data_IF_683033992607
#
_entry.id   IF_683033992607
#
_cell.length_a   1.000
_cell.length_b   1.000
_cell.length_c   1.000
_cell.angle_alpha   90.00
_cell.angle_beta   90.00
_cell.angle_gamma   90.00
#
_symmetry.space_group_name_H-M   'P 1'
#
loop_
_entity.id
_entity.type
_entity.pdbx_description
1 polymer ?
#
# COMPACT_ATOMS: atom_id res chain seq x y z
N UNK A 1 21.29 24.39 -14.69
CA UNK A 1 20.38 23.91 -14.38
C UNK A 1 20.78 22.34 -13.20
N UNK A 2 21.08 21.03 -14.08
CA UNK A 2 21.81 19.65 -13.18
C UNK A 2 22.64 20.32 -12.28
N UNK A 3 23.33 21.13 -12.93
CA UNK A 3 24.57 20.79 -12.00
C UNK A 3 24.21 22.11 -10.47
N UNK A 4 23.42 23.19 -10.88
CA UNK A 4 22.47 23.50 -9.37
C UNK A 4 22.34 22.90 -8.53
N UNK A 5 20.84 21.54 -9.27
CA UNK A 5 20.45 20.71 -8.79
C UNK A 5 21.56 20.05 -7.35
N UNK A 6 22.20 19.45 -8.42
CA UNK A 6 23.04 18.54 -7.21
C UNK A 6 24.24 19.20 -6.26
N UNK A 7 24.28 20.27 -6.31
CA UNK A 7 24.95 21.72 -5.13
C UNK A 7 24.10 21.21 -4.37
N UNK A 8 22.74 21.67 -4.83
CA UNK A 8 21.42 21.89 -3.66
C UNK A 8 21.74 20.57 -2.90
N UNK A 9 21.20 19.35 -3.58
CA UNK A 9 21.01 18.53 -2.82
C UNK A 9 22.53 18.26 -1.61
N UNK A 10 23.16 18.08 -2.34
CA UNK A 10 24.74 17.99 -1.33
C UNK A 10 24.77 19.06 0.20
N UNK A 11 24.39 20.22 0.03
CA UNK A 11 23.79 20.99 0.73
C UNK A 11 22.68 20.39 1.85
N UNK A 12 21.34 19.89 1.59
CA UNK A 12 21.08 18.97 2.06
C UNK A 12 21.19 17.83 3.04
N UNK A 13 22.28 17.01 2.20
CA UNK A 13 22.98 16.23 2.79
C UNK A 13 23.69 16.37 3.98
N UNK A 14 24.53 17.43 3.85
CA UNK A 14 25.29 18.21 5.12
C UNK A 14 24.38 18.41 5.85
N UNK A 15 23.55 19.00 5.89
CA UNK A 15 22.43 19.69 6.76
C UNK A 15 21.45 18.23 7.78
N UNK A 16 21.40 17.26 6.85
CA UNK A 16 20.22 16.13 7.32
C UNK A 16 21.74 15.71 8.30
N UNK A 17 22.83 15.31 7.77
CA UNK A 17 24.12 14.73 8.34
C UNK A 17 24.39 15.49 9.78
N UNK A 18 24.29 16.45 9.65
CA UNK A 18 24.49 17.36 10.80
C UNK A 18 23.66 17.45 11.91
N UNK A 19 22.44 17.37 11.66
CA UNK A 19 21.09 17.20 12.45
C UNK A 19 21.09 15.78 12.90
N UNK A 20 21.38 14.64 12.35
CA UNK A 20 20.85 13.40 12.51
C UNK A 20 22.87 13.11 13.84
N UNK A 21 23.63 13.95 13.54
CA UNK A 21 24.25 13.85 14.77
C UNK A 21 23.82 14.17 16.02
N UNK A 22 23.38 15.71 16.04
CA UNK A 22 22.90 16.50 16.94
C UNK A 22 21.70 15.45 17.76
N UNK A 23 20.28 14.44 17.30
CA UNK A 23 20.00 14.14 17.53
C UNK A 23 20.21 13.07 17.91
N UNK A 24 21.08 12.29 17.54
CA UNK A 24 21.81 10.98 18.66
C UNK A 24 22.23 11.16 19.62
N UNK A 25 23.01 12.49 19.31
CA UNK A 25 24.01 12.57 20.98
C UNK A 25 23.12 13.06 22.01
N UNK A 26 21.87 14.08 21.74
CA UNK A 26 20.78 14.08 22.23
C UNK A 26 20.08 13.30 22.92
N UNK A 27 19.35 12.29 21.48
CA UNK A 27 18.72 10.89 22.23
C UNK A 27 20.00 9.92 23.36
N UNK A 28 20.87 9.66 23.07
CA UNK A 28 21.86 8.95 23.96
C UNK A 28 21.87 9.46 25.27
N UNK A 29 22.06 10.99 25.39
CA UNK A 29 22.08 11.70 26.73
C UNK A 29 21.30 11.64 27.50
N UNK A 30 19.82 11.54 26.88
CA UNK A 30 18.23 11.42 27.54
C UNK A 30 17.76 10.11 27.43
N UNK A 31 18.01 8.91 26.81
CA UNK A 31 18.46 7.63 26.85
C UNK A 31 16.85 7.38 26.06
N UNK A 32 16.40 8.06 25.42
CA UNK A 32 15.36 8.36 24.07
C UNK A 32 15.53 7.03 23.09
N UNK A 33 14.43 6.12 23.19
CA UNK A 33 14.42 5.40 21.78
C UNK A 33 13.89 6.32 20.72
N UNK A 34 15.07 6.08 19.59
CA UNK A 34 14.77 7.53 18.63
C UNK A 34 13.72 6.71 17.50
N UNK A 35 13.79 5.25 17.48
CA UNK A 35 13.46 4.39 16.29
C UNK A 35 12.50 3.30 17.34
N UNK A 36 11.16 2.89 17.13
CA UNK A 36 10.71 2.41 17.76
C UNK A 36 10.64 1.01 16.62
N UNK A 37 10.68 0.00 17.29
CA UNK A 37 10.75 -1.17 16.41
C UNK A 37 9.92 -1.36 15.61
N UNK A 38 8.61 -1.46 15.94
CA UNK A 38 7.51 -1.96 15.12
C UNK A 38 7.88 -0.60 13.98
N UNK A 39 8.33 0.59 14.09
CA UNK A 39 8.57 1.66 12.85
C UNK A 39 9.51 1.64 12.55
N UNK A 40 10.52 1.14 12.53
CA UNK A 40 11.83 0.07 11.86
C UNK A 40 11.39 -0.66 11.02
N UNK A 41 10.02 -1.69 11.51
CA UNK A 41 9.88 -2.48 10.25
C UNK A 41 9.01 -2.32 9.73
N UNK A 42 7.84 -1.06 9.43
CA UNK A 42 7.06 -0.48 8.74
C UNK A 42 7.87 0.33 8.17
N UNK A 43 9.05 0.86 8.08
CA UNK A 43 9.56 1.53 7.33
C UNK A 43 10.42 0.49 6.21
N UNK A 44 10.78 -0.52 6.95
CA UNK A 44 11.96 -1.05 6.04
C UNK A 44 11.03 -2.17 4.85
N UNK A 45 9.45 -2.39 5.01
CA UNK A 45 8.13 -2.23 4.26
C UNK A 45 7.91 -1.69 3.19
N UNK A 46 7.94 -0.07 3.77
CA UNK A 46 7.71 1.68 2.47
C UNK A 46 9.52 1.40 1.95
N UNK A 47 9.98 1.01 2.15
CA UNK A 47 11.28 1.03 1.47
C UNK A 47 11.66 -0.09 0.96
N UNK A 48 11.59 -1.10 0.81
CA UNK A 48 11.39 -2.83 -0.03
C UNK A 48 10.20 -2.54 -0.85
N UNK A 49 9.34 -1.82 -0.57
CA UNK A 49 7.79 -1.52 -1.79
C UNK A 49 8.82 -0.63 -2.68
N UNK A 50 9.29 0.31 -2.42
CA UNK A 50 9.43 1.61 -3.01
C UNK A 50 10.86 1.34 -3.91
N UNK A 51 11.57 0.28 -3.41
CA UNK A 51 12.74 0.07 -4.57
C UNK A 51 11.99 -1.13 -5.60
N UNK A 52 10.76 -2.03 -5.33
CA UNK A 52 10.36 -2.25 -6.53
C UNK A 52 9.53 -1.54 -7.34
N UNK A 53 9.29 -0.55 -6.98
CA UNK A 53 8.58 0.58 -7.62
C UNK A 53 9.65 1.80 -8.63
N UNK A 54 10.49 2.02 -8.07
CA UNK A 54 11.05 2.96 -8.94
C UNK A 54 12.67 2.36 -9.34
N UNK A 55 12.81 1.13 -9.20
CA UNK A 55 13.68 0.18 -9.70
C UNK A 55 15.47 0.61 -9.78
N UNK A 56 15.46 1.60 -8.63
CA UNK A 56 16.76 2.59 -8.70
C UNK A 56 16.86 3.11 -7.11
N UNK A 57 18.20 2.76 -6.47
CA UNK A 57 18.36 3.08 -5.22
C UNK A 57 18.55 4.22 -5.28
N UNK A 58 18.94 5.47 -6.23
CA UNK A 58 19.55 6.82 -6.51
C UNK A 58 17.79 7.18 -5.87
N UNK A 59 16.92 6.83 -6.53
CA UNK A 59 15.57 7.94 -6.32
C UNK A 59 15.12 7.84 -5.16
N UNK A 60 15.19 6.85 -4.41
CA UNK A 60 14.88 6.13 -3.01
C UNK A 60 15.61 7.18 -2.21
N UNK A 61 17.13 7.04 -2.40
CA UNK A 61 17.77 7.88 -1.71
C UNK A 61 17.16 9.19 -1.10
N UNK A 62 16.93 9.72 -2.43
CA UNK A 62 16.60 11.40 -2.65
C UNK A 62 15.69 11.72 -1.95
N UNK A 63 14.30 10.42 -2.25
CA UNK A 63 12.82 10.96 -1.63
C UNK A 63 13.25 10.77 -0.31
N UNK A 64 14.27 9.59 -0.05
CA UNK A 64 14.83 9.74 1.23
C UNK A 64 14.94 10.71 2.33
N UNK A 65 16.49 11.67 1.57
CA UNK A 65 16.83 12.53 2.01
C UNK A 65 15.69 13.94 1.96
N UNK A 66 14.84 14.23 1.06
CA UNK A 66 13.98 15.37 0.83
C UNK A 66 13.22 14.90 1.98
N UNK A 67 12.61 13.86 2.50
CA UNK A 67 11.64 13.28 3.54
C UNK A 67 12.06 13.59 4.71
N UNK A 68 13.01 13.25 5.07
CA UNK A 68 14.20 13.56 6.08
C UNK A 68 14.22 14.83 6.39
N UNK A 69 14.85 15.83 5.41
CA UNK A 69 15.05 16.77 5.42
C UNK A 69 13.46 17.94 5.90
N UNK A 70 11.88 17.71 5.59
CA UNK A 70 10.95 18.13 5.74
C UNK A 70 10.39 17.64 6.97
N UNK A 71 11.00 16.54 7.52
CA UNK A 71 10.46 16.15 8.96
C UNK A 71 11.21 16.64 9.85
N UNK A 72 12.22 17.32 10.25
CA UNK A 72 13.45 18.34 10.67
C UNK A 72 12.16 19.51 11.05
N UNK A 73 10.93 20.05 10.34
CA UNK A 73 10.16 20.54 10.73
C UNK A 73 9.44 20.77 12.44
N UNK A 74 9.94 19.02 12.29
CA UNK A 74 8.84 18.63 14.12
C UNK A 74 9.81 19.31 14.77
N UNK A 75 11.21 19.98 14.83
CA UNK A 75 11.83 20.93 15.57
C UNK A 75 11.90 22.78 15.60
N UNK A 76 10.85 22.95 14.62
CA UNK A 76 10.41 24.51 14.41
C UNK A 76 10.09 24.52 15.95
N UNK A 77 10.20 25.34 16.73
CA UNK A 77 9.50 25.91 18.07
C UNK A 77 7.83 26.38 17.52
N UNK A 78 7.06 25.57 18.40
CA UNK A 78 5.51 26.44 18.48
C UNK A 78 5.61 27.96 18.98
N UNK A 79 5.09 28.80 18.39
CA UNK A 79 4.94 30.23 18.86
C UNK A 79 3.70 29.74 20.43
N UNK A 80 4.17 30.21 21.43
CA UNK A 80 2.81 30.30 22.33
C UNK A 80 2.91 29.16 23.65
N UNK A 81 3.77 28.49 23.05
CA UNK A 81 3.73 27.53 24.17
C UNK A 81 5.11 27.58 25.06
N UNK A 82 5.33 27.37 26.26
CA UNK A 82 6.72 27.21 27.21
C UNK A 82 7.65 26.41 26.97
N UNK A 83 8.46 25.80 27.78
CA UNK A 83 9.61 25.25 28.14
C UNK A 83 9.65 24.01 26.33
N UNK A 84 10.66 24.26 26.17
CA UNK A 84 11.00 23.57 24.67
C UNK A 84 11.10 21.90 24.98
N UNK A 85 10.32 21.28 24.88
CA UNK A 85 10.42 19.84 25.65
C UNK A 85 11.00 19.17 24.02
N UNK A 86 12.38 18.83 23.79
CA UNK A 86 13.41 18.31 22.46
C UNK A 86 12.72 16.56 22.58
N UNK A 87 12.70 16.40 23.66
CA UNK A 87 12.50 14.51 23.81
C UNK A 87 11.19 13.88 22.96
N UNK A 88 10.22 14.76 23.11
CA UNK A 88 9.04 14.71 21.94
C UNK A 88 8.71 14.98 21.01
N UNK A 89 9.68 15.66 20.50
CA UNK A 89 10.39 16.11 19.29
C UNK A 89 10.86 14.75 18.47
N UNK A 90 12.04 14.76 19.33
CA UNK A 90 12.49 12.87 18.59
C UNK A 90 12.05 12.34 18.72
N UNK A 91 10.91 11.47 19.83
CA UNK A 91 9.68 10.77 19.04
C UNK A 91 8.97 10.89 18.32
N UNK A 92 8.78 12.18 17.89
CA UNK A 92 8.10 12.18 16.68
C UNK A 92 8.54 12.04 15.11
N UNK A 93 9.95 12.44 15.18
CA UNK A 93 10.81 12.45 14.16
C UNK A 93 10.12 11.19 13.07
N UNK A 94 10.21 9.95 13.64
CA UNK A 94 10.08 8.65 13.01
C UNK A 94 8.53 8.91 11.89
N UNK A 95 8.25 8.94 12.77
CA UNK A 95 6.16 9.13 12.13
C UNK A 95 6.26 10.05 10.76
N UNK A 96 6.83 11.18 11.53
CA UNK A 96 6.95 12.57 10.02
C UNK A 96 7.77 12.20 9.44
N UNK A 97 8.64 11.44 9.46
CA UNK A 97 9.45 10.81 8.46
C UNK A 97 8.94 9.84 7.79
N UNK A 98 8.22 8.94 8.22
CA UNK A 98 7.47 8.00 7.67
C UNK A 98 6.50 8.38 6.72
N UNK A 99 5.76 9.19 7.08
CA UNK A 99 4.61 10.24 6.48
C UNK A 99 5.01 11.30 5.18
N UNK A 100 6.07 11.73 5.58
CA UNK A 100 6.87 12.76 4.95
C UNK A 100 7.39 12.10 3.20
N UNK A 101 7.95 10.99 3.76
CA UNK A 101 8.40 9.94 2.90
C UNK A 101 7.45 9.55 2.09
N UNK A 102 6.30 9.07 2.76
CA UNK A 102 5.25 8.21 1.59
C UNK A 102 4.71 9.38 0.91
N UNK A 103 4.46 10.72 1.08
CA UNK A 103 3.48 12.07 0.47
C UNK A 103 4.42 11.61 -1.04
N UNK A 104 5.91 12.45 -0.69
CA UNK A 104 7.24 12.67 -1.66
C UNK A 104 7.44 11.46 -2.37
N UNK A 105 7.34 10.23 -2.31
CA UNK A 105 7.15 9.26 -3.18
C UNK A 105 6.16 9.16 -4.26
N UNK A 106 4.47 9.56 -3.78
CA UNK A 106 3.75 9.30 -3.98
C UNK A 106 3.34 10.38 -5.32
N UNK A 107 3.98 11.74 -4.84
CA UNK A 107 4.44 12.80 -5.90
C UNK A 107 5.07 12.54 -6.65
N UNK A 108 6.34 11.94 -6.41
CA UNK A 108 7.58 12.08 -7.47
C UNK A 108 7.59 10.21 -8.54
N UNK A 109 6.65 9.35 -8.05
CA UNK A 109 6.25 8.35 -9.07
C UNK A 109 5.03 8.41 -9.43
N UNK A 110 3.82 9.23 -9.16
CA UNK A 110 2.60 8.90 -9.38
C UNK A 110 1.94 8.40 -10.55
N UNK A 111 2.58 8.46 -11.50
CA UNK A 111 2.25 7.49 -12.97
C UNK A 111 2.77 5.91 -12.61
N UNK A 112 4.15 5.60 -12.03
CA UNK A 112 4.45 4.51 -11.69
C UNK A 112 3.78 3.52 -10.32
N UNK A 113 3.52 4.44 -9.80
CA UNK A 113 2.66 3.80 -8.21
C UNK A 113 1.10 3.88 -7.91
N UNK A 114 0.72 4.38 -9.57
CA UNK A 114 -0.68 4.00 -10.08
C UNK A 114 -0.32 2.74 -10.15
N UNK A 115 -1.42 1.56 -9.58
CA UNK A 115 -1.18 0.04 -10.16
C UNK A 115 -1.93 0.06 -11.58
N UNK A 116 -1.62 -0.45 -12.68
CA UNK A 116 -2.31 -0.52 -14.19
C UNK A 116 -3.03 -1.77 -13.01
N UNK A 117 -4.47 -1.44 -13.11
CA UNK A 117 -5.33 -2.45 -12.41
C UNK A 117 -6.01 -3.18 -13.55
N UNK A 118 -6.14 -4.36 -13.79
CA UNK A 118 -6.57 -5.38 -14.58
C UNK A 118 -7.64 -6.11 -13.79
N UNK A 119 -8.45 -6.68 -14.58
CA UNK A 119 -9.99 -7.55 -13.95
C UNK A 119 -9.29 -8.76 -13.55
N UNK A 120 -8.17 -9.51 -13.80
CA UNK A 120 -7.59 -10.32 -12.83
C UNK A 120 -7.12 -9.68 -11.24
N UNK A 121 -6.54 -8.33 -11.50
CA UNK A 121 -6.38 -7.87 -9.64
C UNK A 121 -7.47 -7.27 -9.01
N UNK A 122 -8.45 -6.64 -10.11
CA UNK A 122 -10.07 -6.43 -9.49
C UNK A 122 -10.45 -7.95 -8.73
N UNK A 123 -10.46 -9.12 -9.37
CA UNK A 123 -10.99 -10.23 -9.06
C UNK A 123 -9.96 -10.79 -8.34
N UNK A 124 -9.17 -10.25 -7.94
CA UNK A 124 -8.39 -10.66 -6.54
C UNK A 124 -8.87 -10.01 -5.55
N UNK A 125 -8.94 -8.73 -5.55
CA UNK A 125 -9.20 -8.14 -4.22
C UNK A 125 -10.69 -8.16 -4.16
N UNK A 126 -11.47 -8.52 -5.45
CA UNK A 126 -12.67 -8.81 -4.73
C UNK A 126 -12.99 -9.96 -4.21
N UNK A 127 -12.06 -11.57 -4.50
CA UNK A 127 -12.33 -12.10 -3.42
C UNK A 127 -11.62 -12.32 -2.27
N UNK A 128 -10.78 -11.18 -1.83
CA UNK A 128 -9.94 -10.98 -0.58
C UNK A 128 -11.48 -10.55 0.20
N UNK A 129 -11.68 -9.62 -0.38
CA UNK A 129 -13.13 -9.07 0.42
C UNK A 129 -14.28 -10.09 0.79
N UNK A 130 -14.35 -10.67 0.19
CA UNK A 130 -15.37 -11.81 0.21
C UNK A 130 -14.92 -12.70 1.80
N UNK A 131 -13.83 -12.62 1.70
CA UNK A 131 -12.66 -13.56 2.84
C UNK A 131 -12.42 -12.49 3.64
N UNK A 132 -11.83 -11.29 3.89
CA UNK A 132 -12.32 -10.36 5.08
C UNK A 132 -13.39 -10.35 5.38
N UNK A 133 -14.74 -10.17 5.01
CA UNK A 133 -16.25 -10.51 5.32
C UNK A 133 -16.57 -11.41 6.04
N UNK A 134 -16.12 -12.68 5.41
CA UNK A 134 -16.13 -13.87 6.39
C UNK A 134 -15.60 -13.85 7.33
N UNK A 135 -14.31 -13.61 7.51
CA UNK A 135 -13.75 -13.49 8.47
C UNK A 135 -13.99 -12.67 9.71
N UNK A 136 -14.37 -11.58 9.36
CA UNK A 136 -15.41 -10.63 10.49
C UNK A 136 -16.85 -11.19 11.06
N UNK A 137 -17.48 -12.64 10.15
CA UNK A 137 -19.02 -12.47 10.43
C UNK A 137 -19.77 -11.35 9.88
N UNK A 138 -19.17 -10.61 9.19
CA UNK A 138 -20.13 -9.37 8.48
C UNK A 138 -21.00 -9.85 7.31
N UNK A 139 -20.36 -11.39 6.60
CA UNK A 139 -21.43 -11.79 5.66
C UNK A 139 -22.46 -12.58 6.27
N UNK A 140 -23.70 -12.21 6.88
CA UNK A 140 -24.84 -12.06 7.53
C UNK A 140 -25.95 -11.43 7.10
N UNK A 141 -27.19 -11.23 7.03
CA UNK A 141 -28.12 -10.97 6.75
C UNK A 141 -29.32 -10.56 8.08
N UNK A 142 -28.52 -10.47 9.13
CA UNK A 142 -29.44 -10.68 10.83
C UNK A 142 -29.34 -8.71 10.82
N UNK A 143 -28.61 -7.92 10.44
CA UNK A 143 -28.65 -6.87 10.34
C UNK A 143 -28.57 -5.79 8.85
N UNK A 144 -29.16 -4.85 8.99
CA UNK A 144 -29.56 -4.22 8.19
C UNK A 144 -28.46 -3.48 7.32
N UNK A 145 -27.35 -3.65 7.96
CA UNK A 145 -25.84 -3.04 7.77
C UNK A 145 -25.30 -4.32 7.11
N UNK A 146 -25.12 -4.82 7.80
CA UNK A 146 -24.10 -6.67 7.04
C UNK A 146 -25.17 -6.97 6.19
N UNK A 147 -26.65 -6.92 5.76
CA UNK A 147 -27.04 -7.29 4.75
C UNK A 147 -27.05 -6.06 3.42
N UNK A 148 -26.93 -4.95 4.07
CA UNK A 148 -26.34 -3.86 2.82
C UNK A 148 -24.60 -4.37 2.19
N UNK A 149 -24.00 -4.10 3.30
CA UNK A 149 -22.35 -4.70 2.64
C UNK A 149 -22.28 -5.96 2.06
N UNK A 150 -23.14 -6.75 2.33
CA UNK A 150 -23.03 -8.28 1.67
C UNK A 150 -23.98 -8.16 0.35
N UNK A 151 -24.95 -7.32 -0.20
CA UNK A 151 -25.43 -7.39 -1.25
C UNK A 151 -24.48 -6.49 -2.31
N UNK A 152 -23.79 -5.34 -1.47
CA UNK A 152 -23.00 -4.70 -2.40
C UNK A 152 -21.75 -4.92 -2.83
N UNK A 153 -21.42 -5.94 -2.07
CA UNK A 153 -20.15 -6.93 -2.09
C UNK A 153 -20.09 -7.94 -2.87
N UNK A 154 -21.30 -8.59 -2.75
CA UNK A 154 -21.97 -9.65 -3.70
C UNK A 154 -21.43 -9.38 -5.10
N UNK A 155 -22.24 -8.19 -5.47
CA UNK A 155 -22.33 -7.33 -6.79
C UNK A 155 -21.42 -6.78 -7.34
N UNK A 156 -20.61 -6.20 -6.83
CA UNK A 156 -19.52 -5.78 -7.40
C UNK A 156 -18.28 -7.01 -7.76
N UNK A 157 -17.98 -7.70 -6.77
CA UNK A 157 -18.14 -9.38 -7.07
C UNK A 157 -17.94 -10.02 -8.50
N UNK A 158 -19.36 -10.27 -8.07
CA UNK A 158 -19.78 -10.57 -9.36
C UNK A 158 -19.53 -9.79 -10.48
N UNK A 159 -19.58 -8.55 -10.42
CA UNK A 159 -19.11 -7.65 -11.85
C UNK A 159 -17.82 -7.86 -12.04
N UNK A 160 -17.00 -8.17 -10.93
CA UNK A 160 -15.47 -8.42 -11.07
C UNK A 160 -15.27 -9.68 -11.98
N UNK A 161 -15.96 -10.98 -11.35
CA UNK A 161 -15.87 -12.46 -12.04
C UNK A 161 -16.46 -12.38 -13.60
N UNK A 162 -17.50 -11.27 -13.76
CA UNK A 162 -17.58 -10.98 -15.01
C UNK A 162 -16.87 -10.94 -15.68
N UNK A 163 -16.43 -9.52 -15.64
CA UNK A 163 -15.38 -9.33 -16.70
C UNK A 163 -13.78 -10.07 -16.67
N UNK A 164 -13.29 -10.63 -15.53
CA UNK A 164 -12.35 -11.67 -15.20
C UNK A 164 -12.23 -12.91 -16.42
N UNK A 165 -13.50 -13.74 -16.42
CA UNK A 165 -13.70 -14.90 -17.06
C UNK A 165 -14.21 -14.77 -18.39
N UNK A 166 -15.25 -13.85 -18.44
CA UNK A 166 -15.92 -13.06 -20.08
C UNK A 166 -15.22 -12.14 -20.49
N UNK A 167 -14.61 -12.25 -21.61
CA UNK A 167 -14.02 -11.45 -22.51
C UNK A 167 -15.12 -10.31 -23.12
N UNK A 168 -15.39 -9.49 -21.69
CA UNK A 168 -16.42 -8.18 -21.70
C UNK A 168 -15.71 -7.44 -22.51
N UNK A 169 -15.60 -6.54 -23.10
CA UNK A 169 -15.06 -5.35 -23.64
C UNK A 169 -15.39 -4.55 -22.46
N UNK A 170 -14.00 -3.86 -22.08
CA UNK A 170 -14.35 -3.16 -20.96
C UNK A 170 -14.19 -1.58 -21.42
N UNK A 171 -15.53 -1.02 -21.13
CA UNK A 171 -16.16 0.27 -21.42
C UNK A 171 -15.18 1.35 -20.21
N UNK A 172 -15.75 2.68 -20.71
CA UNK A 172 -15.17 3.70 -19.82
C UNK A 172 -16.10 3.73 -18.19
N UNK A 173 -17.35 3.18 -18.37
CA UNK A 173 -17.64 2.90 -17.04
C UNK A 173 -17.33 1.79 -16.50
N UNK A 174 -17.21 0.86 -17.37
CA UNK A 174 -16.52 -0.46 -16.13
C UNK A 174 -15.45 -0.14 -15.67
N UNK A 175 -14.45 0.20 -16.42
CA UNK A 175 -13.47 0.76 -16.11
C UNK A 175 -13.52 1.53 -14.63
N UNK A 176 -14.44 2.40 -14.43
CA UNK A 176 -14.50 3.34 -13.23
C UNK A 176 -14.85 2.87 -12.43
N UNK A 177 -15.99 2.09 -12.89
CA UNK A 177 -16.42 1.16 -11.72
C UNK A 177 -15.95 0.31 -10.77
N UNK A 178 -14.99 -0.53 -11.77
CA UNK A 178 -14.24 -1.44 -10.97
C UNK A 178 -12.79 -0.80 -10.13
N UNK A 179 -12.32 0.34 -10.74
CA UNK A 179 -11.61 1.13 -10.37
C UNK A 179 -11.73 1.42 -9.12
N UNK A 180 -13.44 2.46 -8.91
CA UNK A 180 -13.62 2.89 -7.56
C UNK A 180 -13.52 1.92 -6.34
N UNK A 181 -14.24 0.57 -7.06
CA UNK A 181 -14.68 -0.58 -6.07
C UNK A 181 -13.38 -1.03 -5.54
N UNK A 182 -12.16 -1.29 -6.80
CA UNK A 182 -10.93 -1.94 -6.03
C UNK A 182 -10.27 -0.41 -5.06
N UNK A 183 -10.53 0.83 -5.06
CA UNK A 183 -10.14 1.46 -4.22
C UNK A 183 -10.70 1.44 -3.13
N UNK A 184 -11.67 1.26 -2.75
CA UNK A 184 -12.83 0.96 -1.52
C UNK A 184 -12.11 -0.16 -0.60
N UNK A 185 -12.29 -1.13 -1.12
CA UNK A 185 -11.56 -2.30 -0.97
C UNK A 185 -10.46 -2.38 -0.29
N UNK A 186 -9.00 -2.01 -1.33
CA UNK A 186 -8.02 -1.74 -0.84
C UNK A 186 -8.17 -1.02 0.36
N UNK A 187 -8.51 0.35 0.91
CA UNK A 187 -9.18 1.49 1.86
C UNK A 187 -9.26 0.57 2.99
N UNK A 188 -10.41 -0.11 2.80
CA UNK A 188 -11.15 -0.43 3.93
C UNK A 188 -10.15 -1.62 4.70
N UNK A 189 -9.83 -2.58 3.66
CA UNK A 189 -8.76 -3.93 4.34
C UNK A 189 -7.33 -3.21 5.12
N UNK A 190 -6.48 -1.94 4.31
CA UNK A 190 -5.78 -1.10 4.98
C UNK A 190 -6.13 -0.69 6.10
N UNK A 191 -7.20 0.23 6.71
CA UNK A 191 -7.45 0.54 7.70
C UNK A 191 -8.02 -0.27 8.72
N UNK A 192 -8.74 -1.74 8.31
CA UNK A 192 -8.71 -2.46 9.40
C UNK A 192 -7.50 -3.19 9.98
N UNK A 193 -6.28 -3.36 8.98
CA UNK A 193 -5.11 -3.53 9.32
C UNK A 193 -4.15 -2.37 10.13
N UNK A 194 -4.52 -1.48 9.91
CA UNK A 194 -3.80 -0.28 10.81
C UNK A 194 -4.95 -1.01 12.12
N UNK A 195 -5.90 -0.79 12.10
CA UNK A 195 -6.58 -0.48 13.61
C UNK A 195 -5.99 -1.81 14.26
N UNK A 196 -6.02 -2.84 13.56
CA UNK A 196 -5.74 -4.48 14.51
C UNK A 196 -4.29 -4.01 14.84
N UNK A 197 -3.05 -3.57 14.05
CA UNK A 197 -1.80 -3.17 14.39
C UNK A 197 -1.50 -1.91 15.40
N UNK A 198 -2.84 -1.17 15.71
CA UNK A 198 -2.67 -0.48 17.10
C UNK A 198 -2.86 -1.00 18.32
N UNK A 199 -2.75 -2.21 18.25
CA UNK A 199 -2.87 -3.37 19.68
C UNK A 199 -2.13 -3.65 19.63
N UNK A 200 -1.14 -3.72 19.19
CA UNK A 200 0.38 -4.90 19.49
C UNK A 200 1.46 -3.56 19.62
N UNK A 201 1.50 -2.61 20.52
CA UNK A 201 1.85 -1.46 20.70
C UNK A 201 3.84 -1.69 20.99
N UNK A 202 3.77 -3.57 21.98
CA UNK A 202 5.19 -3.40 22.82
C UNK A 202 4.92 -5.37 21.72
N UNK A 203 6.19 -5.51 21.74
CA UNK A 203 6.77 -6.96 21.18
C UNK A 203 7.12 -7.76 22.08
N UNK A 204 7.33 -6.74 23.19
CA UNK A 204 8.16 -6.87 24.54
C UNK A 204 7.06 -8.29 25.37
N UNK A 205 5.72 -8.11 25.37
CA UNK A 205 4.67 -8.90 25.84
C UNK A 205 4.22 -10.18 24.99
N UNK A 206 5.09 -10.64 24.02
CA UNK A 206 4.65 -11.68 23.27
C UNK A 206 5.73 -12.83 23.85
N UNK A 207 4.42 -14.10 23.68
CA UNK A 207 5.49 -15.15 24.35
C UNK A 207 5.88 -16.29 23.04
N UNK A 208 7.18 -15.77 22.95
CA UNK A 208 8.04 -17.15 22.10
C UNK A 208 7.75 -16.32 20.88
N UNK A 209 9.33 -16.79 19.83
CA UNK A 209 9.75 -16.33 18.41
C UNK A 209 8.42 -16.26 17.56
N UNK A 210 7.80 -17.20 17.56
CA UNK A 210 7.47 -17.64 16.42
C UNK A 210 5.64 -16.65 16.24
N UNK A 211 5.52 -15.80 17.33
CA UNK A 211 4.53 -14.34 17.75
C UNK A 211 4.80 -13.60 17.26
N UNK A 212 6.11 -12.93 17.67
CA UNK A 212 7.18 -11.83 17.42
C UNK A 212 7.81 -11.75 15.53
N UNK A 213 7.65 -13.26 15.82
CA UNK A 213 7.72 -12.87 13.86
C UNK A 213 6.55 -13.10 12.81
N UNK A 214 5.43 -13.72 13.42
CA UNK A 214 4.03 -13.22 13.05
C UNK A 214 3.80 -11.58 12.88
N UNK A 215 4.22 -10.71 14.38
CA UNK A 215 3.95 -9.56 14.17
C UNK A 215 4.72 -8.48 13.73
N UNK A 216 6.07 -8.94 13.44
CA UNK A 216 7.06 -8.30 12.68
C UNK A 216 6.27 -8.49 10.79
N UNK A 217 6.43 -9.97 10.38
CA UNK A 217 5.70 -10.09 9.27
C UNK A 217 4.61 -8.78 8.87
N UNK A 218 3.54 -8.73 9.61
CA UNK A 218 2.16 -7.98 9.80
C UNK A 218 2.57 -6.26 9.35
N UNK A 219 3.75 -6.03 10.96
CA UNK A 219 4.48 -4.62 10.23
C UNK A 219 4.89 -4.31 9.00
N UNK A 220 5.38 -5.15 8.39
CA UNK A 220 6.33 -5.40 7.19
C UNK A 220 5.30 -4.87 6.36
N UNK A 221 4.64 -5.77 5.88
CA UNK A 221 3.40 -5.77 4.87
C UNK A 221 2.05 -5.04 5.28
N UNK A 222 2.53 -4.42 6.32
CA UNK A 222 1.42 -2.91 6.38
C UNK A 222 2.37 -1.85 6.04
N UNK A 223 3.94 -1.91 6.30
CA UNK A 223 4.78 -0.86 5.35
C UNK A 223 4.63 -0.93 3.89
N UNK A 224 4.69 -2.30 3.36
CA UNK A 224 4.46 -2.33 1.83
C UNK A 224 3.49 -1.80 1.45
N UNK A 225 1.97 -2.36 2.05
CA UNK A 225 0.74 -1.74 1.94
C UNK A 225 0.28 -0.40 2.15
N UNK A 226 0.67 0.43 2.63
CA UNK A 226 0.94 2.05 3.16
C UNK A 226 1.25 2.95 2.08
N UNK A 227 1.82 2.44 1.00
CA UNK A 227 2.07 3.48 -0.18
C UNK A 227 0.72 3.00 -1.22
N UNK A 228 0.09 1.84 -1.59
CA UNK A 228 -0.94 1.77 -1.63
C UNK A 228 -1.99 2.47 -1.02
N UNK A 229 -2.34 2.03 0.18
CA UNK A 229 -3.58 2.56 1.07
C UNK A 229 -3.31 3.88 0.71
N UNK A 230 -2.29 4.56 0.99
CA UNK A 230 -2.21 6.52 0.66
C UNK A 230 -2.63 6.62 -0.46
N UNK A 231 -2.66 6.10 -1.66
CA UNK A 231 -2.56 6.23 -2.97
C UNK A 231 -3.89 6.21 -3.48
N UNK A 232 -4.60 5.64 -2.39
CA UNK A 232 -6.46 5.26 -2.97
C UNK A 232 -6.77 5.84 -2.01
N UNK A 233 -6.30 6.64 -0.69
CA UNK A 233 -7.09 7.62 0.23
C UNK A 233 -7.30 8.80 -0.77
N UNK A 234 -5.95 8.87 -1.32
CA UNK A 234 -5.61 10.46 -2.05
C UNK A 234 -6.86 10.30 -3.70
N UNK A 235 -7.13 8.92 -4.09
CA UNK A 235 -7.93 8.85 -5.44
C UNK A 235 -9.62 9.11 -4.67
N UNK A 236 -9.94 8.49 -3.79
CA UNK A 236 -10.93 8.24 -2.59
C UNK A 236 -11.62 10.18 -2.43
N UNK A 237 -10.18 10.65 -2.11
CA UNK A 237 -10.56 12.23 -1.65
C UNK A 237 -11.24 13.28 -2.69
N UNK A 238 -10.07 13.14 -3.82
CA UNK A 238 -10.82 13.22 -4.77
C UNK A 238 -11.79 13.53 -6.01
N UNK A 239 -12.66 12.18 -5.40
CA UNK A 239 -13.85 12.05 -5.83
C UNK A 239 -14.89 13.19 -5.42
N UNK A 240 -14.50 13.39 -4.43
CA UNK A 240 -15.66 14.67 -3.57
C UNK A 240 -15.45 16.18 -4.22
N UNK A 241 -16.33 16.58 -4.63
CA UNK A 241 -16.22 17.77 -5.72
C UNK A 241 -16.03 19.03 -4.36
N UNK A 242 -14.88 19.41 -5.07
CA UNK A 242 -14.78 21.22 -3.99
C UNK A 242 -16.07 22.42 -4.72
N UNK A 243 -16.35 22.42 -3.38
CA UNK A 243 -16.93 24.04 -3.32
C UNK A 243 -16.18 24.95 -4.59
N UNK A 244 -15.38 25.14 -4.14
CA UNK A 244 -14.37 26.11 -4.76
C UNK A 244 -14.10 25.88 -6.34
N UNK A 245 -14.33 24.43 -7.14
CA UNK A 245 -14.00 24.41 -8.53
C UNK A 245 -15.83 24.81 -9.24
N UNK A 246 -15.29 26.13 -9.79
CA UNK A 246 -16.28 26.27 -10.51
C UNK A 246 -16.92 25.98 -11.77
N UNK A 247 -15.57 24.93 -12.42
CA UNK A 247 -15.58 24.23 -13.43
C UNK A 247 -16.14 22.83 -13.39
N UNK A 248 -15.93 22.26 -12.28
CA UNK A 248 -15.63 20.92 -11.92
C UNK A 248 -14.44 20.08 -13.10
N UNK A 249 -13.31 20.90 -13.46
CA UNK A 249 -12.55 20.52 -14.21
C UNK A 249 -11.63 19.59 -13.43
N UNK A 250 -11.25 19.90 -11.97
CA UNK A 250 -10.31 18.92 -11.25
C UNK A 250 -11.22 17.65 -11.03
N UNK A 251 -12.65 17.76 -10.45
CA UNK A 251 -13.45 16.05 -11.12
C UNK A 251 -13.44 15.35 -12.21
N UNK A 252 -13.35 15.88 -13.45
CA UNK A 252 -13.56 15.34 -14.62
C UNK A 252 -11.99 14.87 -15.11
N UNK A 253 -10.83 15.42 -14.05
CA UNK A 253 -9.84 14.79 -14.55
C UNK A 253 -9.52 13.90 -13.32
N UNK A 254 -9.79 13.61 -12.46
CA UNK A 254 -10.22 12.73 -11.12
C UNK A 254 -10.52 11.67 -11.81
N UNK A 255 -12.11 11.69 -12.24
CA UNK A 255 -12.39 10.72 -12.80
C UNK A 255 -11.42 9.84 -14.14
N UNK A 256 -11.22 11.16 -15.01
CA UNK A 256 -9.66 10.22 -15.92
C UNK A 256 -8.88 9.36 -15.23
N UNK A 257 -7.96 9.79 -13.80
CA UNK A 257 -7.20 9.46 -12.93
C UNK A 257 -7.77 8.17 -12.59
N UNK A 258 -9.04 8.10 -12.23
CA UNK A 258 -9.69 6.81 -12.07
C UNK A 258 -10.26 5.67 -13.33
N UNK A 259 -10.15 6.07 -14.38
CA UNK A 259 -10.82 4.93 -15.37
C UNK A 259 -9.48 4.87 -16.67
N UNK A 260 -8.66 5.55 -16.47
CA UNK A 260 -7.15 5.80 -17.28
C UNK A 260 -5.89 4.85 -16.45
N UNK A 261 -6.28 4.48 -14.76
CA UNK A 261 -5.83 3.43 -14.25
C UNK A 261 -5.63 2.33 -14.66
N UNK A 262 -7.24 1.84 -15.51
CA UNK A 262 -7.65 0.96 -15.71
C UNK A 262 -7.10 0.19 -16.94
N UNK A 263 -6.50 -1.41 -16.98
CA UNK A 263 -6.21 -1.78 -18.69
C UNK A 263 -6.49 -1.48 -19.70
N UNK A 264 -6.49 -1.20 -20.84
CA UNK A 264 -7.38 -1.41 -21.92
C UNK A 264 -7.08 -3.03 -22.23
N UNK A 265 -6.20 -3.74 -21.78
CA UNK A 265 -6.07 -5.35 -22.32
C UNK A 265 -6.40 -5.60 -21.35
N UNK A 266 -7.57 -6.74 -21.87
CA UNK A 266 -8.56 -7.86 -21.01
C UNK A 266 -7.48 -9.28 -20.46
N UNK A 267 -7.17 -9.62 -19.42
CA UNK A 267 -6.70 -10.21 -18.83
C UNK A 267 -6.73 -12.32 -19.95
N UNK A 268 -6.06 -13.01 -20.25
CA UNK A 268 -5.65 -14.12 -20.36
C UNK A 268 -7.29 -15.00 -18.95
N UNK A 269 -8.52 -15.39 -19.80
CA UNK A 269 -8.84 -16.40 -18.66
C UNK A 269 -8.45 -17.21 -17.81
N UNK A 270 -7.27 -17.91 -18.31
CA UNK A 270 -6.47 -18.64 -17.69
C UNK A 270 -5.92 -18.52 -15.86
N UNK A 271 -5.73 -17.09 -16.52
CA UNK A 271 -5.05 -16.11 -15.44
C UNK A 271 -5.95 -15.81 -14.37
N UNK A 272 -7.09 -15.62 -15.04
CA UNK A 272 -8.17 -15.72 -13.72
C UNK A 272 -8.44 -16.58 -12.95
N UNK A 273 -8.82 -17.47 -13.59
CA UNK A 273 -9.28 -18.86 -12.76
C UNK A 273 -8.36 -19.43 -12.10
N UNK A 274 -6.94 -19.37 -12.48
CA UNK A 274 -5.86 -19.11 -11.79
C UNK A 274 -6.09 -18.27 -10.43
N UNK A 275 -6.16 -17.10 -10.45
CA UNK A 275 -6.00 -16.34 -9.24
C UNK A 275 -7.31 -16.93 -8.51
N UNK A 276 -8.85 -17.39 -9.10
CA UNK A 276 -9.54 -17.66 -7.85
C UNK A 276 -8.90 -19.03 -7.45
N UNK A 277 -8.20 -20.26 -7.94
CA UNK A 277 -7.60 -20.90 -7.58
C UNK A 277 -6.73 -20.50 -6.22
N UNK A 278 -5.60 -20.00 -6.71
CA UNK A 278 -4.91 -19.29 -5.88
C UNK A 278 -5.33 -18.75 -4.78
N UNK A 279 -6.24 -17.95 -4.57
CA UNK A 279 -6.74 -17.32 -3.46
C UNK A 279 -7.61 -18.29 -2.38
N UNK A 280 -8.15 -18.98 -3.15
CA UNK A 280 -9.21 -20.27 -2.62
C UNK A 280 -8.38 -20.98 -1.74
N UNK A 281 -7.29 -21.72 -2.41
CA UNK A 281 -6.54 -22.42 -1.84
C UNK A 281 -5.76 -21.88 -0.57
N UNK A 282 -5.26 -20.84 -0.24
CA UNK A 282 -4.67 -19.76 0.60
C UNK A 282 -5.50 -19.56 1.67
N UNK A 283 -6.84 -19.05 1.40
CA UNK A 283 -7.89 -18.54 2.33
C UNK A 283 -8.60 -20.07 2.81
N UNK A 284 -8.60 -20.85 1.99
CA UNK A 284 -9.27 -21.76 3.04
C UNK A 284 -8.00 -22.85 4.02
N UNK A 285 -7.16 -22.39 3.46
CA UNK A 285 -6.25 -23.10 4.37
C UNK A 285 -6.12 -22.25 5.71
N UNK A 286 -5.90 -20.97 5.51
CA UNK A 286 -5.89 -20.29 6.53
C UNK A 286 -6.89 -20.37 7.39
N UNK A 287 -7.82 -20.46 6.90
CA UNK A 287 -9.34 -20.47 7.50
C UNK A 287 -9.30 -21.57 8.73
N UNK A 288 -8.78 -22.75 7.84
CA UNK A 288 -8.61 -24.34 8.81
C UNK A 288 -7.69 -24.18 9.48
N UNK A 289 -6.54 -23.59 9.45
CA UNK A 289 -5.04 -23.78 10.04
C UNK A 289 -5.19 -22.05 11.05
N UNK A 290 -5.40 -21.28 10.62
CA UNK A 290 -5.20 -20.44 12.13
C UNK A 290 -4.00 -19.46 12.00
N UNK A 291 -3.60 -19.73 10.63
CA UNK A 291 -2.00 -19.85 10.62
C UNK A 291 -1.91 -17.91 10.95
N UNK A 292 -2.41 -17.17 10.45
CA UNK A 292 -1.96 -15.83 10.03
C UNK A 292 -3.27 -14.83 10.41
N UNK A 293 -3.32 -13.72 10.86
CA UNK A 293 -4.62 -12.83 11.12
C UNK A 293 -5.15 -12.45 9.24
N UNK A 294 -6.18 -11.98 8.99
CA UNK A 294 -7.38 -12.38 8.17
C UNK A 294 -6.75 -11.18 7.14
N UNK A 295 -6.27 -10.20 7.62
CA UNK A 295 -5.38 -8.65 7.05
C UNK A 295 -4.21 -9.20 6.71
N UNK A 296 -3.23 -10.33 6.94
CA UNK A 296 -2.07 -10.39 6.79
C UNK A 296 -1.74 -11.29 5.36
N UNK A 297 -2.97 -12.14 5.40
CA UNK A 297 -2.76 -13.23 4.48
C UNK A 297 -3.59 -12.64 3.09
N UNK A 298 -4.12 -11.77 3.45
CA UNK A 298 -4.61 -10.77 2.58
C UNK A 298 -3.86 -9.95 1.64
N UNK A 299 -2.69 -9.30 2.40
CA UNK A 299 -1.53 -8.51 1.87
C UNK A 299 -0.54 -9.61 0.94
N UNK A 300 -0.43 -11.16 1.75
CA UNK A 300 0.65 -12.00 1.43
C UNK A 300 0.21 -12.26 -0.31
N UNK A 301 -1.46 -13.30 0.21
CA UNK A 301 -2.03 -13.05 -1.42
C UNK A 301 -1.83 -11.94 -2.79
N UNK A 302 -2.14 -10.23 -2.29
CA UNK A 302 -1.77 -9.81 -2.86
C UNK A 302 -0.58 -9.48 -4.01
N UNK A 303 0.36 -9.20 -2.97
CA UNK A 303 1.54 -9.59 -3.36
C UNK A 303 2.70 -9.86 -4.22
N UNK A 304 2.25 -11.95 -3.84
CA UNK A 304 2.56 -13.18 -3.58
C UNK A 304 2.04 -13.34 -5.54
N UNK A 305 0.86 -13.09 -5.37
CA UNK A 305 0.00 -13.84 -6.74
C UNK A 305 0.74 -12.66 -7.82
N UNK A 306 0.72 -11.66 -8.07
CA UNK A 306 1.43 -10.59 -9.46
C UNK A 306 3.32 -12.06 -9.74
N UNK A 307 3.77 -12.09 -8.43
CA UNK A 307 5.05 -12.45 -8.81
C UNK A 307 5.13 -13.89 -9.30
N UNK A 308 4.48 -14.63 -8.70
CA UNK A 308 4.17 -15.96 -9.18
C UNK A 308 3.42 -15.75 -10.72
N UNK A 309 2.42 -15.04 -10.81
CA UNK A 309 2.10 -15.20 -12.29
C UNK A 309 3.40 -14.84 -13.49
N UNK A 310 3.98 -13.61 -13.03
CA UNK A 310 5.41 -13.11 -13.75
C UNK A 310 6.25 -14.33 -14.24
N UNK A 311 6.70 -15.25 -13.08
CA UNK A 311 7.17 -16.16 -12.99
C UNK A 311 6.58 -17.47 -13.91
N UNK A 312 5.70 -17.91 -14.20
CA UNK A 312 4.75 -18.69 -14.71
C UNK A 312 4.71 -17.79 -16.15
N UNK A 313 4.64 -16.91 -16.49
CA UNK A 313 4.43 -16.77 -17.59
C UNK A 313 6.24 -16.39 -18.63
N UNK A 314 7.07 -16.30 -17.75
CA UNK A 314 8.55 -16.08 -18.29
C UNK A 314 9.04 -17.63 -18.50
N UNK A 315 8.68 -18.92 -17.77
CA UNK A 315 9.09 -20.28 -18.09
C UNK A 315 7.86 -20.31 -19.10
N UNK A 316 6.69 -19.96 -19.54
CA UNK A 316 6.20 -20.67 -20.57
C UNK A 316 6.55 -19.95 -21.72
N UNK A 317 7.41 -18.83 -21.77
CA UNK A 317 7.62 -18.17 -23.17
C UNK A 317 8.82 -18.84 -23.30
N UNK A 318 10.25 -19.05 -22.33
CA UNK A 318 11.57 -19.39 -22.31
C UNK A 318 10.71 -21.35 -22.77
N UNK A 319 9.59 -21.93 -22.60
CA UNK A 319 9.74 -22.96 -23.03
C UNK A 319 8.98 -23.28 -24.58
N UNK A 320 8.52 -21.82 -24.93
CA UNK A 320 8.12 -21.50 -26.30
C UNK A 320 8.89 -21.88 -27.06
N UNK A 321 9.65 -20.71 -26.73
CA UNK A 321 11.50 -20.25 -27.57
C UNK A 321 11.84 -21.92 -27.81
N UNK A 322 12.06 -22.78 -26.96
CA UNK A 322 13.07 -23.61 -27.24
C UNK A 322 12.56 -24.67 -27.64
N UNK A 323 11.17 -24.92 -28.37
CA UNK A 323 10.26 -25.61 -29.08
C UNK A 323 10.37 -24.86 -31.12
N UNK A 324 10.72 -23.30 -30.87
CA UNK A 324 10.84 -22.99 -32.00
C UNK A 324 12.25 -23.10 -32.78
N UNK A 325 13.52 -23.43 -32.13
CA UNK A 325 14.48 -23.80 -32.53
C UNK A 325 14.76 -24.96 -33.19
N UNK A 326 13.99 -25.84 -32.77
CA UNK A 326 14.05 -27.81 -33.17
C UNK A 326 13.38 -28.01 -34.67
N UNK A 327 12.98 -26.72 -35.22
CA UNK A 327 12.83 -26.63 -37.32
C UNK A 327 13.85 -26.47 -37.95
#
# INVERSE_FOLDING_TARGET
MKQLLNIGIKIIGIICLIATIIIAIIAYTHKIEILPTYLAIIFCGILFESYRISKGSKSILYVLLCAYFISLVVFFPNVGKGVYHFEERIKRLPYVLCFSYLIILIASHKKIIIPRLTEGVTLLLSVSFIYWLSGKQLLNFETWDSSIITIVTLLFSLISVINGLFLVKLSKLNRLILSIWSTIVVFVIGVDNLMDLMGYVSFDDHNGFSDTFKIAIQYFLFGMSSIYLAQNFFLLLLLVPSKEDKDDILFYENIRDHYGRYSESQVKRFFSIFCILYCFVLFYLNQKMKILPVNTIIWIVTFTFPVILNIMIKINDKIRKSKSIDF
#
